data_IF_670046261916
#
_entry.id   IF_670046261916
#
_cell.length_a   1.000
_cell.length_b   1.000
_cell.length_c   1.000
_cell.angle_alpha   90.00
_cell.angle_beta   90.00
_cell.angle_gamma   90.00
#
_symmetry.space_group_name_H-M   'P 1'
#
loop_
_entity.id
_entity.type
_entity.pdbx_description
1 polymer ?
#
# COMPACT_ATOMS: atom_id res chain seq x y z
N UNK A 1 6.54 -2.35 -0.38
CA UNK A 1 5.60 -1.52 0.73
C UNK A 1 6.84 -0.21 1.16
N UNK A 2 6.50 0.84 0.55
CA UNK A 2 7.25 2.23 0.62
C UNK A 2 7.90 2.56 1.94
N UNK A 3 9.18 2.44 2.85
CA UNK A 3 9.97 2.53 3.74
C UNK A 3 9.83 4.17 3.93
N UNK A 4 10.30 4.16 5.34
CA UNK A 4 10.71 5.75 5.67
C UNK A 4 11.67 6.66 4.61
N UNK A 5 12.50 6.42 4.43
CA UNK A 5 13.64 6.78 3.21
C UNK A 5 12.70 6.83 1.74
N UNK A 6 11.73 6.29 1.63
CA UNK A 6 10.81 6.56 0.26
C UNK A 6 10.11 7.63 0.51
N UNK A 7 8.81 7.93 1.85
CA UNK A 7 8.57 8.72 2.01
C UNK A 7 9.34 10.38 1.88
N UNK A 8 10.36 10.29 2.71
CA UNK A 8 11.72 11.34 2.69
C UNK A 8 11.99 11.74 1.01
N UNK A 9 12.24 10.76 0.16
CA UNK A 9 12.07 11.25 -1.43
C UNK A 9 10.89 12.22 -2.00
N UNK A 10 9.96 11.09 -1.31
CA UNK A 10 8.35 11.62 -2.52
C UNK A 10 7.71 12.80 -2.08
N UNK A 11 7.70 12.77 -0.74
CA UNK A 11 6.60 13.88 0.27
C UNK A 11 7.35 15.68 -0.08
N UNK A 12 8.72 15.42 -0.37
CA UNK A 12 8.74 17.08 -0.76
C UNK A 12 8.68 17.49 -2.61
N UNK A 13 8.07 16.70 -3.18
CA UNK A 13 7.74 16.69 -4.06
C UNK A 13 6.09 16.56 -4.69
N UNK A 14 5.27 17.34 -3.05
CA UNK A 14 3.79 16.75 -3.07
C UNK A 14 4.00 18.46 -3.67
N UNK A 15 2.86 18.48 -4.56
CA UNK A 15 2.26 20.19 -4.78
C UNK A 15 1.29 20.28 -4.11
N UNK A 16 0.83 21.37 -3.67
CA UNK A 16 -0.14 21.77 -2.65
C UNK A 16 -1.55 21.02 -3.54
N UNK A 17 -2.12 20.76 -2.48
CA UNK A 17 -3.69 20.16 -2.83
C UNK A 17 -4.54 20.03 -1.59
N UNK A 18 -5.84 19.38 -1.66
CA UNK A 18 -6.88 19.76 -0.80
C UNK A 18 -7.17 18.46 -0.77
N UNK A 19 -7.16 17.97 -1.59
CA UNK A 19 -7.54 15.73 -1.82
C UNK A 19 -6.59 15.07 -1.82
N UNK A 20 -6.43 14.13 -1.53
CA UNK A 20 -5.41 12.94 -1.89
C UNK A 20 -6.04 11.81 -1.83
N UNK A 21 -5.52 10.95 -2.30
CA UNK A 21 -5.69 9.50 -3.29
C UNK A 21 -4.97 8.91 -3.38
N UNK A 22 -5.09 7.81 -2.70
CA UNK A 22 -4.28 6.49 -3.16
C UNK A 22 -4.73 5.56 -3.80
N UNK A 23 -4.65 5.38 -5.05
CA UNK A 23 -5.85 4.26 -5.51
C UNK A 23 -4.84 2.95 -5.54
N UNK A 24 -3.97 2.16 -5.28
CA UNK A 24 -3.02 1.52 -4.70
C UNK A 24 -2.87 1.68 -3.29
N UNK A 25 -3.68 1.45 -2.33
CA UNK A 25 -3.07 2.50 -0.72
C UNK A 25 -2.09 0.80 -0.24
N UNK A 26 -2.34 -0.21 -0.56
CA UNK A 26 -1.55 -1.38 0.42
C UNK A 26 -1.45 -1.14 2.09
N UNK A 27 -0.07 -1.04 2.31
CA UNK A 27 -0.12 -0.75 3.16
C UNK A 27 0.06 1.26 3.65
N UNK A 28 -0.35 2.00 2.96
CA UNK A 28 -0.64 3.17 3.04
C UNK A 28 0.68 4.32 3.54
N UNK A 29 1.46 3.72 2.94
CA UNK A 29 2.78 4.17 4.09
C UNK A 29 2.92 5.45 3.89
N UNK A 30 2.48 6.06 2.70
CA UNK A 30 2.79 7.89 2.33
C UNK A 30 2.04 8.26 3.06
N UNK A 31 0.56 8.01 3.10
CA UNK A 31 -0.63 8.30 3.60
C UNK A 31 -0.21 8.32 4.97
N UNK A 32 0.37 7.53 5.88
CA UNK A 32 0.47 7.84 7.68
C UNK A 32 1.59 8.55 7.70
N UNK A 33 2.48 9.16 6.81
CA UNK A 33 4.15 9.70 7.16
C UNK A 33 3.28 11.18 6.82
N UNK A 34 2.39 11.23 5.56
CA UNK A 34 2.38 12.81 5.37
C UNK A 34 1.34 13.53 6.60
N UNK A 35 1.59 14.61 6.47
CA UNK A 35 0.65 15.60 6.51
C UNK A 35 -0.59 15.08 6.15
N UNK A 36 -1.84 15.98 7.24
CA UNK A 36 -2.90 15.70 6.74
C UNK A 36 -3.69 16.57 5.66
N UNK A 37 -4.51 16.21 4.71
CA UNK A 37 -5.22 16.88 3.61
C UNK A 37 -6.36 16.82 3.94
N UNK A 38 -7.36 17.73 3.83
CA UNK A 38 -8.49 18.24 3.86
C UNK A 38 -9.96 16.99 3.52
N UNK A 39 -8.87 16.73 2.44
CA UNK A 39 -9.89 15.28 2.07
C UNK A 39 -9.06 14.05 1.97
N UNK A 40 -8.80 12.92 1.99
CA UNK A 40 -8.13 12.46 2.36
C UNK A 40 -9.02 10.49 1.82
N UNK A 41 -8.76 10.06 0.50
CA UNK A 41 -9.02 8.57 0.05
C UNK A 41 -8.48 7.60 -0.24
N UNK A 42 -8.22 6.68 0.60
CA UNK A 42 -7.35 5.03 0.46
C UNK A 42 -8.03 4.02 -0.24
N UNK A 43 -8.12 3.96 -1.30
CA UNK A 43 -8.78 2.57 -2.23
C UNK A 43 -7.50 1.57 -2.26
N UNK A 44 -7.98 0.24 -2.37
CA UNK A 44 -7.57 -1.27 -2.66
C UNK A 44 -8.20 -2.47 -3.56
N UNK A 45 -8.29 -2.55 -4.70
CA UNK A 45 -8.85 -3.63 -5.12
C UNK A 45 -8.72 -5.08 -4.79
N UNK A 46 -7.71 -4.97 -3.06
CA UNK A 46 -7.87 -6.11 -2.81
C UNK A 46 -8.71 -5.84 -1.68
N UNK A 47 -10.19 -6.56 -1.86
CA UNK A 47 -10.77 -6.55 -0.12
C UNK A 47 -10.59 -6.75 1.02
N UNK A 48 -9.27 -7.80 1.72
CA UNK A 48 -8.42 -7.79 2.50
C UNK A 48 -7.90 -6.10 3.02
N UNK A 49 -7.53 -5.89 2.14
CA UNK A 49 -6.89 -4.75 2.86
C UNK A 49 -7.61 -3.54 3.01
N UNK A 50 -9.27 -3.24 2.27
CA UNK A 50 -10.18 -2.58 2.34
C UNK A 50 -10.99 -3.18 3.79
N UNK A 51 -11.45 -4.15 4.19
CA UNK A 51 -11.66 -4.95 5.09
C UNK A 51 -10.77 -4.77 6.52
N UNK A 52 -9.51 -4.78 6.21
CA UNK A 52 -8.64 -4.42 7.93
C UNK A 52 -8.68 -2.89 8.21
N UNK A 53 -8.85 -2.05 6.93
CA UNK A 53 -9.16 -0.01 7.31
C UNK A 53 -10.10 -0.16 8.27
N UNK A 54 -11.51 -0.45 7.38
CA UNK A 54 -12.66 -0.32 8.01
C UNK A 54 -12.95 -0.91 9.50
N UNK A 55 -12.12 -2.19 9.10
CA UNK A 55 -12.62 -2.43 10.79
C UNK A 55 -11.76 -2.00 11.93
N UNK A 56 -10.24 -1.51 11.17
CA UNK A 56 -9.62 -0.64 12.40
C UNK A 56 -10.59 1.07 12.60
N UNK A 57 -10.81 1.21 11.75
CA UNK A 57 -11.81 2.70 11.90
C UNK A 57 -13.02 2.33 12.61
N UNK A 58 -13.73 1.22 12.60
CA UNK A 58 -15.15 1.62 13.46
C UNK A 58 -14.93 0.41 14.46
N UNK A 59 -13.89 -0.91 14.40
CA UNK A 59 -14.09 -1.56 15.48
C UNK A 59 -12.42 -2.08 15.99
N UNK A 60 -11.81 -0.86 16.25
CA UNK A 60 -10.83 -1.31 16.76
C UNK A 60 -10.04 -2.46 17.87
N UNK A 61 -11.45 -2.05 19.01
CA UNK A 61 -11.06 -2.97 20.48
C UNK A 61 -11.37 -4.59 20.18
N UNK A 62 -12.67 -4.94 19.31
CA UNK A 62 -12.88 -6.04 19.05
C UNK A 62 -11.32 -6.33 18.06
N UNK A 63 -10.96 -5.81 17.14
CA UNK A 63 -9.76 -6.16 16.60
C UNK A 63 -8.21 -6.66 17.55
N UNK A 64 -7.99 -5.72 18.31
CA UNK A 64 -7.38 -5.60 19.20
C UNK A 64 -7.53 -6.93 20.00
N UNK A 65 -8.55 -6.94 20.43
CA UNK A 65 -9.08 -8.34 21.65
C UNK A 65 -9.06 -9.89 20.61
N UNK A 66 -9.20 -9.96 19.22
CA UNK A 66 -8.46 -11.04 18.47
C UNK A 66 -7.28 -11.61 19.15
N UNK A 67 -6.46 -10.70 19.53
CA UNK A 67 -4.62 -10.91 19.91
C UNK A 67 -4.37 -10.68 21.13
N UNK A 68 -5.53 -10.90 22.19
CA UNK A 68 -4.99 -10.91 23.38
C UNK A 68 -4.49 -12.02 23.59
N UNK A 69 -4.47 -13.60 23.02
CA UNK A 69 -4.19 -14.73 23.64
C UNK A 69 -3.09 -15.05 22.49
N UNK A 70 -3.15 -14.44 21.20
CA UNK A 70 -2.10 -14.79 20.53
C UNK A 70 -0.72 -15.01 20.54
N UNK A 71 -0.53 -16.41 20.01
CA UNK A 71 1.39 -16.43 19.75
C UNK A 71 1.55 -16.76 18.14
N UNK A 72 3.05 -16.04 18.43
CA UNK A 72 3.96 -16.23 17.37
C UNK A 72 4.02 -17.85 16.71
N UNK A 73 3.56 -18.45 15.98
CA UNK A 73 3.44 -19.65 15.78
C UNK A 73 3.44 -20.03 14.47
N UNK A 74 4.31 -21.10 13.68
CA UNK A 74 4.25 -21.61 12.51
C UNK A 74 2.57 -22.39 12.08
N UNK A 75 2.30 -23.02 12.52
CA UNK A 75 1.29 -24.18 13.13
C UNK A 75 -0.04 -23.26 12.96
N UNK A 76 -0.13 -22.27 13.78
CA UNK A 76 -1.20 -21.09 13.63
C UNK A 76 -1.24 -20.37 12.02
N UNK A 77 -0.34 -20.05 11.66
CA UNK A 77 0.25 -19.15 10.57
C UNK A 77 -0.03 -20.00 9.73
N UNK A 78 0.09 -21.68 9.25
CA UNK A 78 -0.58 -22.17 8.53
C UNK A 78 -1.95 -22.72 8.32
N UNK A 79 -2.35 -23.06 9.50
CA UNK A 79 -3.87 -22.70 10.02
C UNK A 79 -4.63 -21.75 9.19
N UNK A 80 -3.93 -20.58 9.68
CA UNK A 80 -4.86 -19.58 9.22
C UNK A 80 -4.45 -18.82 7.53
N UNK A 81 -3.48 -19.51 7.41
CA UNK A 81 -3.15 -19.75 5.85
C UNK A 81 -3.97 -20.23 4.76
N UNK A 82 -4.76 -21.62 5.34
CA UNK A 82 -5.87 -22.29 4.51
C UNK A 82 -6.98 -22.45 4.73
N UNK A 83 -7.00 -21.41 6.26
CA UNK A 83 -8.48 -20.71 6.52
C UNK A 83 -9.18 -19.97 5.57
N UNK A 84 -10.74 -20.29 4.43
CA UNK A 84 -10.83 -19.54 4.03
C UNK A 84 -11.98 -18.31 4.62
N UNK A 85 -11.25 -17.04 3.90
CA UNK A 85 -11.92 -15.74 4.46
C UNK A 85 -13.29 -15.61 4.50
N UNK A 86 -13.94 -16.22 3.73
CA UNK A 86 -15.81 -16.48 3.49
C UNK A 86 -16.53 -16.78 5.07
N UNK A 87 -14.98 -17.45 5.55
CA UNK A 87 -16.06 -17.89 6.55
C UNK A 87 -16.03 -17.90 8.22
N UNK A 88 -15.03 -16.24 7.87
CA UNK A 88 -15.31 -15.53 9.46
C UNK A 88 -15.78 -14.22 9.04
N UNK A 89 -15.80 -13.99 10.30
CA UNK A 89 -16.50 -12.09 10.49
C UNK A 89 -15.53 -11.49 9.43
N UNK A 90 -15.77 -10.02 9.42
CA UNK A 90 -15.19 -8.76 9.00
C UNK A 90 -14.18 -8.83 9.95
N UNK A 91 -14.08 -8.98 11.53
CA UNK A 91 -13.21 -8.64 12.66
C UNK A 91 -12.36 -9.80 12.66
N UNK A 92 -12.53 -10.72 12.27
CA UNK A 92 -11.71 -12.35 12.55
C UNK A 92 -10.72 -12.49 10.98
N UNK A 93 -11.87 -11.87 9.66
CA UNK A 93 -10.64 -11.88 8.79
C UNK A 93 -9.77 -10.58 8.85
N UNK A 94 -9.80 -9.73 9.18
CA UNK A 94 -9.04 -8.32 9.33
C UNK A 94 -8.15 -8.74 10.05
N UNK A 95 -8.03 -9.43 11.27
CA UNK A 95 -6.92 -10.43 12.22
C UNK A 95 -6.34 -11.38 11.67
N UNK A 96 -7.10 -12.22 10.86
CA UNK A 96 -6.69 -12.73 9.95
C UNK A 96 -5.07 -12.33 8.53
N UNK A 97 -5.46 -10.86 8.67
CA UNK A 97 -4.69 -10.86 7.26
C UNK A 97 -3.70 -10.41 8.08
N UNK A 98 -4.13 -9.54 9.01
CA UNK A 98 -2.91 -8.75 9.85
C UNK A 98 -2.24 -9.50 10.28
N UNK A 99 -2.55 -10.53 10.91
CA UNK A 99 -1.47 -11.85 11.61
C UNK A 99 -0.38 -12.11 10.56
N UNK A 100 -1.10 -12.96 9.35
CA UNK A 100 -0.51 -13.70 8.03
C UNK A 100 0.41 -12.40 7.46
N UNK A 101 0.00 -11.24 7.25
CA UNK A 101 1.07 -9.97 7.44
C UNK A 101 2.21 -9.48 7.75
N UNK A 102 1.81 -9.61 9.36
CA UNK A 102 3.01 -9.60 10.25
C UNK A 102 4.34 -10.48 10.40
N UNK A 103 3.73 -11.74 9.83
CA UNK A 103 4.51 -12.96 10.32
C UNK A 103 5.19 -13.65 8.75
N UNK A 104 4.56 -12.86 7.47
CA UNK A 104 4.81 -13.40 5.81
C UNK A 104 6.39 -12.92 6.09
N UNK A 105 7.05 -13.81 5.46
CA UNK A 105 8.56 -13.31 4.52
C UNK A 105 8.33 -12.63 3.53
N UNK A 106 9.35 -11.58 3.94
CA UNK A 106 9.07 -10.21 2.59
C UNK A 106 7.41 -9.54 2.40
N UNK A 107 6.58 -9.74 3.29
CA UNK A 107 5.21 -9.28 3.03
C UNK A 107 4.72 -9.45 2.11
N UNK A 108 4.75 -10.36 1.50
CA UNK A 108 3.99 -11.08 0.26
C UNK A 108 2.09 -10.85 0.72
N UNK A 109 1.89 -10.49 -0.16
CA UNK A 109 0.44 -10.90 -0.17
C UNK A 109 -0.42 -12.37 -0.59
N UNK A 110 0.48 -12.78 -1.51
CA UNK A 110 0.31 -14.31 -2.24
C UNK A 110 1.25 -15.54 -1.55
N UNK A 111 0.80 -16.51 -1.71
CA UNK A 111 2.31 -17.56 -1.54
C UNK A 111 2.76 -17.49 -0.31
N UNK A 112 2.21 -16.62 1.26
CA UNK A 112 2.41 -16.19 2.61
C UNK A 112 3.36 -17.70 2.75
N UNK A 113 4.76 -17.17 3.33
CA UNK A 113 5.37 -17.99 3.81
C UNK A 113 5.96 -17.54 5.45
N UNK A 114 5.87 -18.78 6.30
CA UNK A 114 6.04 -17.72 7.71
C UNK A 114 7.79 -17.06 8.17
N UNK A 115 7.89 -16.48 8.11
CA UNK A 115 9.03 -15.53 8.04
C UNK A 115 9.51 -16.28 9.51
N UNK A 116 11.23 -16.67 8.97
CA UNK A 116 12.37 -17.47 9.98
C UNK A 116 12.61 -16.09 10.46
N UNK A 117 13.06 -15.70 11.70
CA UNK A 117 13.87 -14.38 12.51
C UNK A 117 14.59 -15.30 13.51
N UNK A 118 16.04 -15.48 13.33
CA UNK A 118 17.35 -16.10 14.24
C UNK A 118 17.77 -14.61 15.15
N UNK A 119 17.72 -13.50 14.48
CA UNK A 119 18.32 -12.57 15.22
C UNK A 119 17.52 -11.38 15.29
N UNK A 120 16.55 -11.04 15.88
CA UNK A 120 15.43 -10.31 15.67
C UNK A 120 14.33 -11.18 16.82
N UNK A 121 13.74 -10.43 17.46
CA UNK A 121 11.97 -10.91 17.86
C UNK A 121 11.14 -11.02 16.64
N UNK A 122 9.62 -11.49 16.98
CA UNK A 122 9.11 -12.08 16.32
C UNK A 122 8.53 -10.14 16.14
N UNK A 123 8.14 -10.09 14.95
CA UNK A 123 7.37 -8.79 14.74
C UNK A 123 5.61 -8.70 14.74
N UNK A 124 5.36 -9.94 15.41
CA UNK A 124 4.03 -9.32 16.49
C UNK A 124 4.58 -8.93 17.53
N UNK A 125 4.36 -7.64 17.61
CA UNK A 125 4.11 -7.42 19.38
C UNK A 125 2.79 -6.65 19.59
N UNK A 126 2.68 -8.11 20.49
CA UNK A 126 1.19 -7.85 21.35
C UNK A 126 1.01 -6.44 22.31
N UNK A 127 2.05 -6.36 23.00
CA UNK A 127 2.15 -5.01 23.84
C UNK A 127 2.54 -3.63 22.84
N UNK A 128 2.94 -3.36 21.81
CA UNK A 128 2.55 -2.18 21.01
C UNK A 128 2.17 -2.34 20.25
N UNK A 129 0.93 -3.25 20.10
CA UNK A 129 0.14 -3.24 18.78
C UNK A 129 -1.08 -2.30 19.25
N UNK A 130 -1.33 -2.43 20.51
CA UNK A 130 -2.57 -1.30 20.45
C UNK A 130 -2.06 0.13 20.29
N UNK A 131 -1.07 0.52 20.91
CA UNK A 131 -0.74 2.13 20.37
C UNK A 131 -0.19 2.35 19.39
N UNK A 132 0.53 1.68 18.39
CA UNK A 132 0.15 1.29 17.05
C UNK A 132 -0.81 1.32 16.23
N UNK A 133 -1.84 0.88 16.77
CA UNK A 133 -2.90 1.08 15.93
C UNK A 133 -4.28 2.08 16.32
N UNK A 134 -4.08 2.41 17.90
CA UNK A 134 -4.63 3.56 18.02
C UNK A 134 -3.90 4.63 17.25
N UNK A 135 -2.59 5.17 17.08
CA UNK A 135 -2.10 6.11 16.49
C UNK A 135 -2.79 6.05 14.84
N UNK A 136 -2.62 4.67 14.19
CA UNK A 136 -3.60 4.30 13.07
C UNK A 136 -4.99 4.64 12.76
N UNK A 137 -6.09 4.41 14.18
CA UNK A 137 -6.91 4.73 14.07
C UNK A 137 -7.23 6.11 13.99
N UNK A 138 -6.84 7.08 14.67
CA UNK A 138 -6.92 8.26 14.86
C UNK A 138 -6.19 8.69 13.57
N UNK A 139 -5.23 8.87 12.90
CA UNK A 139 -5.15 8.79 10.99
C UNK A 139 -6.04 8.54 10.43
N UNK A 140 -6.74 7.41 10.48
CA UNK A 140 -8.10 7.56 9.45
C UNK A 140 -9.63 7.92 9.91
N UNK A 141 -9.34 8.29 11.02
CA UNK A 141 -10.30 9.71 11.20
C UNK A 141 -10.99 10.21 10.16
N UNK A 142 -12.04 9.86 9.60
CA UNK A 142 -12.51 11.00 8.63
C UNK A 142 -11.95 10.64 6.98
N UNK A 143 -11.22 9.88 6.44
CA UNK A 143 -10.54 8.94 5.42
C UNK A 143 -11.99 8.00 5.20
N UNK A 144 -12.03 8.54 3.60
CA UNK A 144 -12.93 7.79 2.69
C UNK A 144 -12.18 6.52 2.38
N UNK A 145 -12.48 5.27 2.38
CA UNK A 145 -12.27 3.65 2.23
C UNK A 145 -12.70 3.20 1.51
N UNK A 146 -12.26 3.24 -0.12
CA UNK A 146 -12.75 2.59 -1.05
C UNK A 146 -12.46 0.99 -1.67
N UNK A 147 -13.28 0.50 -2.49
CA UNK A 147 -12.89 -0.88 -3.11
C UNK A 147 -13.37 -0.41 -4.39
N UNK A 148 -12.86 -0.12 -4.97
CA UNK A 148 -12.64 0.04 -6.52
C UNK A 148 -11.68 -0.02 -7.37
N UNK A 149 -12.16 -0.64 -8.46
CA UNK A 149 -11.13 -0.38 -9.66
C UNK A 149 -10.24 0.71 -9.95
N UNK A 150 -8.88 1.20 -9.41
CA UNK A 150 -7.98 1.84 -9.49
C UNK A 150 -8.51 2.81 -10.56
N UNK A 151 -8.74 2.94 -11.52
CA UNK A 151 -9.38 3.79 -13.19
C UNK A 151 -10.62 4.59 -12.74
N UNK A 152 -11.58 3.85 -11.81
CA UNK A 152 -13.03 4.26 -11.28
C UNK A 152 -12.33 4.77 -10.47
N UNK A 153 -11.77 5.03 -9.36
CA UNK A 153 -11.41 5.41 -8.28
C UNK A 153 -10.54 7.11 -8.31
N UNK A 154 -9.63 6.91 -9.56
CA UNK A 154 -9.35 7.87 -10.18
C UNK A 154 -9.76 8.99 -10.72
N UNK A 155 -11.32 8.45 -11.70
CA UNK A 155 -12.06 9.32 -12.31
C UNK A 155 -13.34 9.70 -11.44
N UNK A 156 -13.64 9.29 -10.26
CA UNK A 156 -14.57 9.79 -9.23
C UNK A 156 -13.92 10.86 -8.43
N UNK A 157 -12.62 10.99 -8.60
CA UNK A 157 -11.80 11.88 -7.54
C UNK A 157 -11.04 12.72 -8.47
N UNK A 158 -11.56 13.07 -9.52
CA UNK A 158 -10.55 14.03 -10.52
C UNK A 158 -10.90 15.12 -10.38
N UNK A 159 -10.20 16.24 -9.94
CA UNK A 159 -10.70 17.74 -10.01
C UNK A 159 -9.33 18.46 -9.79
N UNK A 160 -9.18 19.52 -9.79
CA UNK A 160 -7.72 20.05 -9.61
C UNK A 160 -6.74 20.63 -8.39
N UNK A 161 -7.75 20.27 -7.57
CA UNK A 161 -7.03 20.31 -6.05
C UNK A 161 -6.42 19.17 -5.94
N UNK A 162 -6.81 18.01 -6.49
CA UNK A 162 -6.84 16.33 -5.55
C UNK A 162 -5.10 15.94 -6.62
N UNK A 163 -4.54 15.17 -5.68
CA UNK A 163 -3.21 14.68 -5.93
C UNK A 163 -3.48 13.13 -5.77
N UNK A 164 -2.99 12.43 -6.83
CA UNK A 164 -2.96 10.82 -7.15
C UNK A 164 -2.08 10.99 -6.71
N UNK A 165 -2.04 9.84 -5.70
CA UNK A 165 -0.22 9.03 -5.56
C UNK A 165 -0.69 7.47 -6.37
N UNK A 166 -0.18 6.75 -7.13
CA UNK A 166 -0.04 5.26 -7.92
C UNK A 166 1.15 4.80 -7.32
N UNK A 167 0.94 3.60 -6.55
CA UNK A 167 2.09 2.74 -6.62
C UNK A 167 1.49 1.43 -6.83
N UNK A 168 1.51 0.99 -8.33
CA UNK A 168 0.81 -0.27 -8.64
C UNK A 168 1.80 -1.37 -8.35
N UNK A 169 1.74 -2.48 -8.48
CA UNK A 169 2.13 -3.63 -8.60
C UNK A 169 3.98 -3.55 -9.60
N UNK A 170 4.59 -3.68 -9.07
CA UNK A 170 6.31 -3.54 -9.98
C UNK A 170 5.95 -4.41 -10.91
N UNK A 171 6.59 -4.06 -12.50
CA UNK A 171 6.30 -4.54 -13.57
C UNK A 171 7.27 -5.65 -13.48
N UNK A 172 6.88 -7.08 -13.82
CA UNK A 172 8.19 -7.93 -14.10
C UNK A 172 8.25 -8.70 -12.41
N UNK A 173 7.08 -8.28 -10.91
CA UNK A 173 7.36 -8.98 -9.83
C UNK A 173 6.30 -9.86 -9.52
N UNK A 174 6.77 -11.06 -8.86
CA UNK A 174 5.67 -11.96 -8.45
C UNK A 174 4.99 -11.33 -7.00
N UNK A 175 3.94 -11.50 -6.80
CA UNK A 175 3.16 -11.39 -5.12
C UNK A 175 2.40 -10.69 -4.89
N UNK A 176 1.55 -10.20 -6.22
CA UNK A 176 0.05 -9.23 -5.67
C UNK A 176 -0.80 -9.94 -6.13
N UNK A 177 -1.15 -11.22 -6.47
CA UNK A 177 -2.64 -11.87 -6.94
C UNK A 177 -3.58 -11.20 -7.57
N UNK A 178 -3.42 -10.02 -7.81
CA UNK A 178 -3.95 -9.69 -9.29
C UNK A 178 -3.28 -9.43 -10.46
N UNK A 179 -3.65 -10.03 -11.62
CA UNK A 179 -2.99 -9.86 -13.12
C UNK A 179 -3.30 -8.57 -13.14
N UNK A 180 -1.88 -7.70 -13.26
CA UNK A 180 -1.52 -6.16 -13.59
C UNK A 180 -0.50 -6.15 -14.92
N UNK A 181 -1.20 -6.02 -15.93
CA UNK A 181 0.02 -6.42 -17.33
C UNK A 181 0.48 -5.11 -18.20
N UNK A 182 0.85 -4.92 -18.61
CA UNK A 182 1.77 -3.86 -19.61
C UNK A 182 0.39 -2.88 -19.67
N UNK A 183 -0.57 -3.78 -20.24
CA UNK A 183 -1.83 -2.85 -20.51
C UNK A 183 -2.60 -1.71 -19.43
N UNK A 184 -2.29 -1.98 -18.14
CA UNK A 184 -2.49 -1.60 -17.34
C UNK A 184 -1.74 -0.47 -17.23
N UNK A 185 -0.78 -0.24 -17.20
CA UNK A 185 0.62 0.72 -17.09
C UNK A 185 0.19 1.62 -18.17
N UNK A 186 0.18 0.87 -19.71
CA UNK A 186 -0.05 2.09 -20.82
C UNK A 186 -1.76 2.77 -20.41
N UNK A 187 -2.64 2.43 -20.19
CA UNK A 187 -3.39 2.89 -19.46
C UNK A 187 -3.57 3.81 -18.45
N UNK A 188 -2.76 3.47 -17.82
CA UNK A 188 -2.28 4.59 -16.40
C UNK A 188 -1.98 6.01 -17.20
N UNK A 189 -0.73 5.63 -18.30
CA UNK A 189 0.14 6.57 -18.56
C UNK A 189 -0.93 7.45 -19.67
N UNK A 190 -1.99 6.93 -19.89
CA UNK A 190 -3.16 7.16 -20.91
C UNK A 190 -4.19 8.08 -20.16
N UNK A 191 -4.18 7.62 -19.20
CA UNK A 191 -5.24 8.55 -18.26
C UNK A 191 -4.42 9.67 -17.32
N UNK A 192 -3.16 9.69 -17.02
CA UNK A 192 -2.31 10.84 -16.70
C UNK A 192 -1.98 11.50 -17.57
N UNK A 193 -1.68 11.43 -19.54
CA UNK A 193 -1.50 12.05 -20.33
C UNK A 193 -3.07 12.58 -20.57
N UNK A 194 -4.27 12.35 -20.20
CA UNK A 194 -5.38 13.04 -21.09
C UNK A 194 -5.69 14.07 -20.56
N UNK A 195 -5.72 14.95 -21.89
CA UNK A 195 -6.53 16.54 -21.92
C UNK A 195 -7.48 16.43 -20.36
N UNK A 196 -8.59 16.01 -20.48
CA UNK A 196 -9.41 15.78 -19.85
C UNK A 196 -9.20 15.44 -18.10
N UNK A 197 -8.17 15.22 -17.79
CA UNK A 197 -7.44 14.61 -16.11
C UNK A 197 -7.23 16.03 -15.98
N UNK A 198 -7.67 16.48 -14.65
CA UNK A 198 -7.71 17.72 -13.91
C UNK A 198 -6.38 18.02 -12.55
N UNK A 199 -6.68 16.28 -12.10
CA UNK A 199 -5.86 16.19 -10.64
C UNK A 199 -4.42 15.57 -11.28
N UNK A 200 -3.39 16.39 -10.30
CA UNK A 200 -2.07 15.93 -10.00
C UNK A 200 -1.57 14.61 -10.34
N UNK A 201 -0.67 13.75 -10.46
CA UNK A 201 -0.54 12.30 -10.52
C UNK A 201 1.14 12.22 -10.13
N UNK A 202 1.40 11.72 -9.07
CA UNK A 202 2.66 10.91 -9.13
C UNK A 202 2.37 9.55 -8.83
N UNK A 203 3.01 8.81 -10.06
CA UNK A 203 3.30 7.39 -9.67
C UNK A 203 4.82 6.70 -9.65
N UNK A 204 5.00 5.59 -8.87
CA UNK A 204 6.19 5.47 -8.46
C UNK A 204 6.02 3.51 -9.05
N UNK A 205 7.35 3.89 -9.91
CA UNK A 205 7.76 1.82 -10.63
C UNK A 205 8.80 1.96 -11.01
N UNK A 206 8.85 0.56 -10.56
CA UNK A 206 10.90 -0.12 -10.75
C UNK A 206 11.18 0.14 -12.34
N UNK A 207 12.48 1.12 -12.21
CA UNK A 207 13.16 1.28 -13.12
C UNK A 207 13.39 0.14 -14.37
N UNK A 208 12.50 0.05 -15.19
CA UNK A 208 12.86 -0.80 -16.26
C UNK A 208 12.64 -0.12 -17.61
N UNK A 209 13.01 -0.65 -18.43
CA UNK A 209 12.92 0.12 -19.45
C UNK A 209 11.51 0.14 -20.82
N UNK A 210 10.68 -1.24 -20.16
CA UNK A 210 9.53 -1.23 -20.79
C UNK A 210 8.22 -0.05 -20.06
N UNK A 211 8.91 0.20 -19.14
CA UNK A 211 8.49 1.15 -17.83
C UNK A 211 8.55 2.42 -18.50
N UNK A 212 9.65 3.09 -18.78
CA UNK A 212 10.27 4.32 -19.41
C UNK A 212 9.54 4.59 -20.66
N UNK A 213 9.28 3.58 -21.54
CA UNK A 213 9.18 3.61 -22.92
C UNK A 213 6.99 4.05 -22.69
N UNK A 214 6.54 2.97 -21.87
CA UNK A 214 5.30 3.35 -21.44
C UNK A 214 4.91 4.59 -20.82
N UNK A 215 5.43 4.97 -20.01
CA UNK A 215 5.29 6.67 -19.58
C UNK A 215 6.40 7.87 -19.88
N UNK A 216 7.03 7.94 -21.40
CA UNK A 216 7.57 8.75 -21.93
C UNK A 216 7.39 9.60 -22.18
N UNK A 217 5.87 10.07 -21.91
CA UNK A 217 5.27 11.10 -22.60
C UNK A 217 5.20 12.15 -21.36
N UNK A 218 5.23 11.46 -20.56
CA UNK A 218 5.12 12.16 -18.76
C UNK A 218 6.74 12.29 -18.36
N UNK A 219 7.06 13.63 -17.48
CA UNK A 219 8.15 13.74 -16.63
C UNK A 219 8.86 12.53 -16.02
N UNK A 220 9.51 11.91 -16.17
CA UNK A 220 10.03 10.76 -15.46
C UNK A 220 11.62 11.47 -14.89
N UNK A 221 11.49 11.06 -13.48
CA UNK A 221 12.73 11.68 -12.20
C UNK A 221 12.90 10.10 -11.48
N UNK A 222 14.25 10.09 -11.88
CA UNK A 222 14.98 8.48 -10.97
C UNK A 222 15.79 8.94 -9.96
N UNK A 223 15.34 7.74 -8.57
CA UNK A 223 15.88 7.73 -7.54
C UNK A 223 16.19 6.50 -7.26
N UNK A 224 17.12 6.17 -6.02
CA UNK A 224 17.59 5.43 -5.71
C UNK A 224 17.24 4.73 -4.68
N UNK A 225 16.55 3.34 -4.32
CA UNK A 225 16.07 3.21 -2.85
C UNK A 225 16.80 2.01 -2.37
N UNK A 226 16.91 1.85 -1.41
CA UNK A 226 17.73 0.88 -0.22
C UNK A 226 16.27 -0.22 -0.21
N UNK A 227 16.62 -1.70 -0.87
CA UNK A 227 15.70 -2.34 0.10
C UNK A 227 16.19 -3.46 0.78
N UNK A 228 15.89 -3.36 1.69
CA UNK A 228 15.87 -4.86 3.35
C UNK A 228 15.45 -5.62 2.40
N UNK A 229 15.56 -6.62 2.14
CA UNK A 229 15.12 -7.92 1.94
C UNK A 229 16.19 -8.91 2.10
N UNK A 230 15.84 -9.53 2.84
CA UNK A 230 16.47 -10.77 3.15
C UNK A 230 18.00 -10.83 2.98
N UNK A 231 19.11 -10.11 2.62
CA UNK A 231 20.12 -10.61 3.10
C UNK A 231 20.95 -9.26 2.91
N UNK A 232 22.20 -9.49 3.85
CA UNK A 232 23.57 -8.46 4.44
C UNK A 232 23.92 -7.78 3.23
N UNK A 233 23.45 -7.90 1.98
CA UNK A 233 23.81 -6.48 1.01
C UNK A 233 22.47 -6.07 0.78
N UNK A 234 22.36 -4.63 0.99
CA UNK A 234 21.89 -3.46 0.95
C UNK A 234 21.60 -3.26 -0.99
N UNK A 235 20.82 -3.82 -1.55
CA UNK A 235 20.74 -3.85 -2.94
C UNK A 235 19.90 -2.31 -3.21
N UNK A 236 20.94 -1.67 -3.87
CA UNK A 236 20.09 0.22 -4.15
C UNK A 236 19.34 -0.69 -5.58
N UNK A 237 18.31 -0.35 -5.51
CA UNK A 237 17.54 -0.46 -6.76
C UNK A 237 17.03 0.86 -6.99
N UNK A 238 17.25 1.02 -8.51
CA UNK A 238 16.36 2.10 -9.17
C UNK A 238 14.62 2.51 -9.35
N UNK A 239 14.48 3.32 -9.01
CA UNK A 239 12.73 3.50 -8.82
C UNK A 239 12.76 4.45 -10.13
N UNK A 240 11.46 4.50 -11.04
CA UNK A 240 11.07 6.00 -11.22
C UNK A 240 9.69 6.06 -10.57
N UNK A 241 10.19 7.84 -10.67
CA UNK A 241 8.82 8.81 -10.22
C UNK A 241 8.47 9.62 -11.08
N UNK A 242 7.15 9.29 -11.85
CA UNK A 242 6.68 9.94 -12.81
C UNK A 242 5.44 10.67 -12.32
N UNK A 243 5.36 11.66 -13.15
CA UNK A 243 4.76 12.49 -13.19
C UNK A 243 3.93 13.42 -14.21
N UNK A 244 2.60 13.79 -14.30
CA UNK A 244 1.94 14.61 -15.09
C UNK A 244 2.05 16.65 -15.23
N UNK A 245 2.89 16.88 -13.96
CA UNK A 245 3.68 18.19 -13.77
C UNK A 245 5.17 18.21 -13.60
N UNK A 246 5.52 18.97 -13.97
CA UNK A 246 7.04 19.66 -13.37
C UNK A 246 7.22 20.00 -12.32
N UNK A 247 8.15 19.27 -11.70
CA UNK A 247 8.13 19.20 -10.37
C UNK A 247 9.28 19.94 -10.38
#
# INVERSE_FOLDING_TARGET
MANASWAKTLLPLFPAHTCYVEPFCGGAALFFMKERSDVEVLNDIDGEVVNLYRVIQYHLEEFIRQFKWALTSRQIFEWLNITPSVTLTDIQRAARFYYLQKLSFGAKAHRRTFGVRATRPAPLNILRMEETLSGAWERLQQVTIEHLDWLKCMKRYDRPETLFYLDPPYWNTTGYGVPFGIEQYQLMAEQALSPAMQGKVIISVNDHPAMRDVFGGLNISTTMTNYTVGSQNKNQVSELIITNFKI
#
